data_IF_603128646345
#
_entry.id   IF_603128646345
#
_cell.length_a   1.000
_cell.length_b   1.000
_cell.length_c   1.000
_cell.angle_alpha   90.00
_cell.angle_beta   90.00
_cell.angle_gamma   90.00
#
_symmetry.space_group_name_H-M   'P 1'
#
loop_
_entity.id
_entity.type
_entity.pdbx_description
1 polymer ?
#
# COMPACT_ATOMS: atom_id res chain seq x y z
N UNK A 1 7.14 10.32 1.10
CA UNK A 1 5.80 10.46 0.17
C UNK A 1 6.25 10.03 -0.79
N UNK A 2 5.47 8.80 -1.50
CA UNK A 2 4.90 8.01 -2.71
C UNK A 2 3.89 8.68 -3.22
N UNK A 3 2.60 8.90 -2.36
CA UNK A 3 1.54 9.09 -2.35
C UNK A 3 1.52 10.63 -2.08
N UNK A 4 0.38 11.61 -2.43
CA UNK A 4 0.02 13.03 -2.28
C UNK A 4 -1.35 13.23 -1.83
N UNK A 5 -1.36 14.19 -1.34
CA UNK A 5 -2.68 14.24 -0.51
C UNK A 5 -4.02 14.39 -2.01
N UNK A 6 -3.39 14.99 -3.10
CA UNK A 6 -4.17 15.19 -4.28
C UNK A 6 -4.53 13.88 -4.41
N UNK A 7 -3.73 13.13 -4.62
CA UNK A 7 -4.07 11.33 -4.73
C UNK A 7 -5.31 10.48 -4.61
N UNK A 8 -5.46 11.20 -3.29
CA UNK A 8 -6.15 10.83 -1.98
C UNK A 8 -7.51 11.34 -2.31
N UNK A 9 -7.53 12.83 -2.91
CA UNK A 9 -8.46 13.12 -3.10
C UNK A 9 -9.49 12.60 -4.50
N UNK A 10 -8.58 12.68 -5.43
CA UNK A 10 -8.84 12.35 -6.38
C UNK A 10 -9.55 10.51 -6.19
N UNK A 11 -9.29 9.78 -5.38
CA UNK A 11 -9.40 8.92 -5.21
C UNK A 11 -11.14 8.56 -4.43
N UNK A 12 -10.50 9.51 -3.43
CA UNK A 12 -12.02 9.92 -2.54
C UNK A 12 -13.37 10.46 -3.57
N UNK A 13 -12.81 11.20 -4.99
CA UNK A 13 -13.78 11.38 -5.92
C UNK A 13 -14.22 10.72 -7.24
N UNK A 14 -13.33 9.47 -7.16
CA UNK A 14 -14.01 9.08 -7.72
C UNK A 14 -14.86 7.20 -7.46
N UNK A 15 -15.01 7.64 -6.02
CA UNK A 15 -15.84 6.47 -5.07
C UNK A 15 -17.26 7.75 -4.87
N UNK A 16 -16.97 8.63 -4.55
CA UNK A 16 -17.92 9.82 -4.32
C UNK A 16 -17.48 11.11 -4.63
N UNK A 17 -18.12 11.55 -5.39
CA UNK A 17 -18.15 13.27 -6.21
C UNK A 17 -18.38 14.39 -4.74
N UNK A 18 -19.36 13.86 -4.56
CA UNK A 18 -19.90 15.19 -3.15
C UNK A 18 -18.61 14.82 -2.09
N UNK A 19 -17.76 13.79 -1.60
CA UNK A 19 -17.25 13.52 -0.28
C UNK A 19 -15.59 14.46 -0.87
N UNK A 20 -15.51 15.20 0.52
CA UNK A 20 -14.67 15.75 0.55
C UNK A 20 -13.50 16.06 2.04
N UNK A 21 -12.38 15.13 2.11
CA UNK A 21 -12.11 14.43 3.31
C UNK A 21 -11.16 15.98 4.08
N UNK A 22 -11.09 15.77 5.38
CA UNK A 22 -10.67 16.75 5.93
C UNK A 22 -9.34 16.79 6.02
N UNK A 23 -8.26 17.70 6.13
CA UNK A 23 -7.19 17.47 6.23
C UNK A 23 -6.19 16.26 6.96
N UNK A 24 -6.57 16.66 8.54
CA UNK A 24 -5.95 15.60 9.01
C UNK A 24 -6.04 14.07 8.77
N UNK A 25 -7.31 14.09 8.10
CA UNK A 25 -8.08 12.25 7.78
C UNK A 25 -6.96 11.98 6.61
N UNK A 26 -6.98 12.65 5.54
CA UNK A 26 -5.70 12.67 3.94
C UNK A 26 -4.72 12.16 4.87
N UNK A 27 -4.27 13.23 5.91
CA UNK A 27 -3.06 12.81 6.35
C UNK A 27 -2.51 11.49 7.31
N UNK A 28 -3.92 10.90 7.97
CA UNK A 28 -3.56 9.56 8.56
C UNK A 28 -3.84 8.45 7.09
N UNK A 29 -4.48 8.97 6.24
CA UNK A 29 -4.44 7.81 5.37
C UNK A 29 -3.41 7.46 4.63
N UNK A 30 -2.68 8.70 4.30
CA UNK A 30 -1.64 8.74 3.95
C UNK A 30 -0.15 7.34 5.07
N UNK A 31 -0.16 8.17 6.06
CA UNK A 31 0.38 7.68 7.18
C UNK A 31 0.27 5.92 6.88
N UNK A 32 -0.77 5.33 7.08
CA UNK A 32 -1.55 4.00 6.72
C UNK A 32 -1.13 3.56 5.47
N UNK A 33 -1.09 4.12 4.32
CA UNK A 33 -0.42 3.70 2.90
C UNK A 33 0.94 3.64 3.08
N UNK A 34 1.80 4.31 3.48
CA UNK A 34 3.01 4.47 3.71
C UNK A 34 3.79 3.35 4.88
N UNK A 35 2.67 2.76 5.86
CA UNK A 35 3.41 1.93 6.84
C UNK A 35 2.63 0.25 6.24
N UNK A 36 1.67 0.52 5.23
CA UNK A 36 1.28 -0.44 4.77
C UNK A 36 2.33 -0.88 3.39
N UNK A 37 3.03 0.02 2.46
CA UNK A 37 3.88 -0.24 1.90
C UNK A 37 5.25 -0.88 2.65
N UNK A 38 5.64 -0.58 3.37
CA UNK A 38 6.55 -0.59 4.65
C UNK A 38 6.50 -2.35 4.96
N UNK A 39 5.56 -2.66 5.68
CA UNK A 39 5.20 -3.80 5.53
C UNK A 39 5.47 -5.13 4.53
N UNK A 40 4.62 -4.50 2.95
CA UNK A 40 4.98 -5.07 1.80
C UNK A 40 6.04 -5.49 1.76
N UNK A 41 6.46 -4.51 1.31
CA UNK A 41 7.74 -4.19 0.57
C UNK A 41 8.85 -5.44 1.74
N UNK A 42 9.00 -4.93 3.15
CA UNK A 42 9.50 -5.50 4.12
C UNK A 42 9.69 -7.36 3.97
N UNK A 43 8.00 -7.94 3.66
CA UNK A 43 7.70 -9.46 3.86
C UNK A 43 8.32 -9.96 2.55
N UNK A 44 8.09 -9.02 1.16
CA UNK A 44 8.02 -9.62 0.11
C UNK A 44 10.07 -9.72 -0.37
N UNK A 45 11.05 -8.40 0.39
CA UNK A 45 12.19 -8.77 0.52
C UNK A 45 12.49 -9.63 1.80
N UNK A 46 12.11 -10.39 2.45
CA UNK A 46 12.50 -11.48 2.92
C UNK A 46 11.82 -12.66 2.27
N UNK A 47 10.84 -12.84 1.85
CA UNK A 47 10.55 -13.88 1.12
C UNK A 47 11.55 -14.41 -0.56
N UNK A 48 11.43 -13.09 -0.99
CA UNK A 48 12.54 -13.27 -2.02
C UNK A 48 14.05 -14.09 -1.52
N UNK A 49 15.06 -13.04 -0.29
CA UNK A 49 15.80 -13.58 0.38
C UNK A 49 15.43 -15.09 0.49
N UNK A 50 14.43 -15.77 0.92
CA UNK A 50 13.75 -17.27 1.45
C UNK A 50 14.22 -18.33 0.31
N UNK A 51 13.50 -17.79 -0.86
CA UNK A 51 13.84 -19.08 -1.82
C UNK A 51 15.11 -18.78 -3.20
N UNK A 52 15.91 -17.83 -2.28
CA UNK A 52 17.80 -17.51 -2.57
C UNK A 52 17.33 -16.55 -4.09
N UNK A 53 16.79 -15.66 -4.21
CA UNK A 53 16.43 -14.86 -5.07
C UNK A 53 17.06 -13.47 -4.90
N UNK A 54 18.05 -13.36 -6.27
CA UNK A 54 18.47 -11.54 -5.90
C UNK A 54 17.61 -10.74 -6.07
N UNK A 55 16.55 -11.06 -6.87
CA UNK A 55 15.40 -9.64 -6.79
C UNK A 55 14.00 -10.13 -6.43
N UNK A 56 13.56 -8.80 -5.85
CA UNK A 56 11.85 -8.91 -5.59
C UNK A 56 11.21 -9.15 -6.52
N UNK A 57 10.58 -10.43 -6.64
CA UNK A 57 9.48 -10.35 -7.70
C UNK A 57 8.04 -10.93 -7.66
N UNK A 58 7.06 -10.78 -8.35
CA UNK A 58 5.40 -10.51 -7.98
C UNK A 58 5.62 -11.09 -7.13
N UNK A 59 5.86 -12.56 -7.29
CA UNK A 59 4.98 -13.55 -6.14
C UNK A 59 5.77 -12.87 -4.53
N UNK A 60 6.42 -12.71 -4.49
CA UNK A 60 6.97 -12.17 -3.25
C UNK A 60 5.94 -11.42 -2.66
N UNK A 61 5.28 -10.26 -3.11
CA UNK A 61 3.94 -9.52 -2.54
C UNK A 61 3.15 -9.81 -2.61
N UNK A 62 2.74 -10.70 -3.71
CA UNK A 62 1.03 -11.32 -3.97
C UNK A 62 0.86 -11.98 -2.52
N UNK A 63 2.15 -13.07 -2.15
CA UNK A 63 1.89 -14.16 -1.08
C UNK A 63 1.54 -12.86 0.72
N UNK A 64 2.42 -11.96 0.42
CA UNK A 64 1.90 -11.13 1.48
C UNK A 64 0.67 -10.40 1.57
N UNK A 65 0.01 -10.30 0.39
CA UNK A 65 -1.43 -9.45 0.29
C UNK A 65 -2.69 -10.46 0.20
N UNK A 66 -2.13 -11.96 -0.11
CA UNK A 66 -3.28 -13.00 0.26
C UNK A 66 -3.51 -13.41 1.19
N UNK A 67 -2.06 -13.34 2.17
CA UNK A 67 -1.94 -14.01 3.28
C UNK A 67 -2.44 -13.69 4.36
N UNK A 68 -1.82 -11.71 4.44
CA UNK A 68 -2.07 -10.98 5.84
C UNK A 68 -3.10 -10.19 5.79
N UNK A 69 -3.28 -9.74 4.48
CA UNK A 69 -4.27 -8.50 3.81
C UNK A 69 -5.65 -9.54 3.23
N UNK A 70 -6.23 -10.55 2.55
CA UNK A 70 -6.82 -11.27 2.17
C UNK A 70 -7.22 -10.57 0.51
N UNK A 71 -6.11 -9.94 0.27
CA UNK A 71 -6.34 -9.15 -1.63
C UNK A 71 -5.75 -10.18 -2.30
N UNK A 72 -6.12 -10.09 -3.37
CA UNK A 72 -6.15 -11.36 -4.35
C UNK A 72 -5.90 -10.48 -5.82
#
# INVERSE_FOLDING_TARGET
RLLSKRKIQELVQELDGAEVLEGDVEDLLLEIADEFIESATTFACRLAKHRKGDRVEVRDVQLHLERNWNLR
#
